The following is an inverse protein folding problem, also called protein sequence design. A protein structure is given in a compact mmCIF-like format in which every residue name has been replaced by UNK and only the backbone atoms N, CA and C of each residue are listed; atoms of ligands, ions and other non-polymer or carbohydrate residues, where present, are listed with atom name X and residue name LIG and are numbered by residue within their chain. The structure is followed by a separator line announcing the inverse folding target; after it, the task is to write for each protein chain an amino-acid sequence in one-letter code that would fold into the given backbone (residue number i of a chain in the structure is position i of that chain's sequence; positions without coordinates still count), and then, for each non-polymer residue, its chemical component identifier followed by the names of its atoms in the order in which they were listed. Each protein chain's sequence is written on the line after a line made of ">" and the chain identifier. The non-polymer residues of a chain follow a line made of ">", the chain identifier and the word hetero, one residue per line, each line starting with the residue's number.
data_IF_033294511900
#
_entry.id   IF_033294511900
#
_cell.length_a   1.000
_cell.length_b   1.000
_cell.length_c   1.000
_cell.angle_alpha   90.00
_cell.angle_beta   90.00
_cell.angle_gamma   90.00
#
_symmetry.space_group_name_H-M   'P 1'
#
loop_
_entity.id
_entity.type
_entity.pdbx_description
1 polymer ?
#
# COMPACT_ATOMS: atom_id res chain seq x y z
N UNK A 1 -7.18 19.69 -21.25
CA UNK A 1 -6.46 18.58 -20.14
C UNK A 1 -5.14 17.80 -20.40
N UNK A 2 -4.37 18.72 -19.51
CA UNK A 2 -2.97 18.34 -19.98
C UNK A 2 -2.61 16.77 -19.69
N UNK A 3 -2.01 16.44 -20.47
CA UNK A 3 -1.54 15.33 -20.78
C UNK A 3 -0.35 14.89 -20.08
N UNK A 4 0.43 13.61 -19.99
CA UNK A 4 1.21 12.82 -19.97
C UNK A 4 2.86 13.70 -21.15
N UNK A 5 2.87 13.97 -22.09
CA UNK A 5 3.23 14.90 -22.80
C UNK A 5 3.74 16.21 -22.34
N UNK A 6 2.43 16.69 -21.88
CA UNK A 6 2.54 18.07 -21.46
C UNK A 6 3.54 18.11 -20.51
N UNK A 7 3.16 17.18 -19.08
CA UNK A 7 3.76 17.31 -18.16
C UNK A 7 5.24 17.58 -18.35
N UNK A 8 5.47 16.39 -19.07
CA UNK A 8 6.60 15.32 -19.75
C UNK A 8 7.33 16.80 -20.67
N UNK A 9 7.44 17.83 -21.34
CA UNK A 9 7.16 18.69 -22.08
C UNK A 9 7.71 20.18 -21.24
N UNK A 10 7.17 20.03 -19.78
CA UNK A 10 7.43 20.78 -18.85
C UNK A 10 8.78 20.94 -17.77
N UNK A 11 8.80 19.57 -17.66
CA UNK A 11 9.72 19.34 -16.90
C UNK A 11 11.20 19.32 -17.87
N UNK A 12 11.26 18.99 -18.86
CA UNK A 12 12.11 19.66 -20.29
C UNK A 12 12.48 20.36 -19.88
N UNK A 13 11.55 21.66 -19.93
CA UNK A 13 11.59 23.37 -19.85
C UNK A 13 12.54 23.97 -18.88
N UNK A 14 11.93 23.31 -16.99
CA UNK A 14 12.41 23.55 -16.03
C UNK A 14 13.79 23.21 -15.89
N UNK A 15 14.29 22.11 -16.82
CA UNK A 15 16.00 22.39 -16.68
C UNK A 15 16.90 22.90 -16.32
N UNK A 16 17.49 22.77 -15.25
CA UNK A 16 18.41 23.73 -14.43
C UNK A 16 17.63 25.09 -13.89
N UNK A 17 16.65 24.84 -14.04
CA UNK A 17 15.71 26.30 -13.51
C UNK A 17 16.00 26.35 -11.92
N UNK A 18 15.58 27.63 -11.48
CA UNK A 18 16.01 26.95 -9.90
C UNK A 18 14.77 26.34 -9.50
N UNK A 19 14.76 25.53 -8.25
CA UNK A 19 14.17 24.28 -7.91
C UNK A 19 12.79 24.86 -7.53
N UNK A 20 12.61 26.56 -7.21
CA UNK A 20 11.05 26.86 -7.05
C UNK A 20 9.83 26.71 -8.26
N UNK A 21 10.69 26.92 -9.25
CA UNK A 21 9.81 26.53 -10.63
C UNK A 21 9.27 25.36 -10.99
N UNK A 22 9.53 24.19 -10.28
CA UNK A 22 8.68 22.88 -10.04
C UNK A 22 7.23 23.46 -9.55
N UNK A 23 7.18 24.33 -8.84
CA UNK A 23 5.55 25.31 -8.32
C UNK A 23 4.86 24.94 -9.51
N UNK A 24 5.65 25.03 -10.93
CA UNK A 24 4.82 25.11 -12.04
C UNK A 24 4.14 23.13 -12.35
N UNK A 25 4.20 22.27 -12.03
CA UNK A 25 4.20 21.02 -12.62
C UNK A 25 3.11 20.95 -11.85
N UNK A 26 2.62 21.94 -10.88
CA UNK A 26 1.16 21.27 -10.43
C UNK A 26 0.12 21.28 -10.57
N UNK A 27 -0.70 20.29 -10.80
CA UNK A 27 -1.94 20.51 -11.59
C UNK A 27 -1.90 18.61 -12.04
N UNK A 28 -3.33 18.23 -13.03
CA UNK A 28 -3.78 17.44 -13.12
C UNK A 28 -3.69 16.76 -14.43
N UNK A 29 -2.69 15.75 -15.01
CA UNK A 29 -2.13 15.36 -16.02
C UNK A 29 -3.20 13.66 -16.07
N UNK A 30 -3.77 13.74 -17.62
CA UNK A 30 -4.27 12.68 -18.18
C UNK A 30 -3.28 11.72 -18.86
N UNK A 31 -2.55 10.30 -18.05
CA UNK A 31 -1.74 9.33 -18.66
C UNK A 31 -2.47 8.48 -19.39
N UNK A 32 -2.06 7.59 -20.50
CA UNK A 32 -2.90 6.09 -20.77
C UNK A 32 -4.19 5.37 -19.88
N UNK A 33 -3.34 5.36 -19.04
CA UNK A 33 -4.41 4.55 -18.18
C UNK A 33 -4.84 4.72 -17.13
N UNK A 34 -4.22 6.02 -17.13
CA UNK A 34 -4.61 6.64 -15.31
C UNK A 34 -4.56 8.21 -15.18
N UNK A 35 -4.91 9.17 -13.82
CA UNK A 35 -4.80 10.38 -13.81
C UNK A 35 -3.69 10.65 -12.55
N UNK A 36 -2.52 11.36 -13.22
CA UNK A 36 -1.65 11.58 -12.37
C UNK A 36 -2.04 13.22 -11.98
N UNK A 37 -2.18 13.67 -10.60
CA UNK A 37 -2.67 14.70 -9.63
C UNK A 37 -1.33 14.91 -9.28
N UNK A 38 -0.39 16.38 -8.99
CA UNK A 38 0.21 16.72 -8.41
C UNK A 38 -0.21 17.79 -7.43
N UNK A 39 -0.82 17.07 -6.12
CA UNK A 39 -1.39 17.88 -5.24
C UNK A 39 -0.40 19.30 -4.41
N UNK A 40 0.28 18.78 -4.60
CA UNK A 40 1.87 19.43 -3.47
C UNK A 40 3.54 19.46 -4.34
N UNK A 41 3.72 20.71 -4.25
CA UNK A 41 5.07 20.41 -4.59
C UNK A 41 6.03 20.85 -3.74
N UNK A 42 7.03 20.02 -3.26
CA UNK A 42 8.38 20.31 -2.74
C UNK A 42 8.81 22.14 -2.62
N UNK A 43 8.99 22.63 -1.75
CA UNK A 43 9.81 23.91 -1.79
C UNK A 43 11.27 24.33 -2.10
N UNK A 44 11.52 23.03 -1.48
CA UNK A 44 13.21 22.71 -1.71
C UNK A 44 13.75 21.45 -1.88
N UNK A 45 14.82 20.92 -2.45
CA UNK A 45 15.01 19.46 -2.55
C UNK A 45 15.41 18.66 -0.76
N UNK A 46 15.28 19.34 -0.23
CA UNK A 46 15.57 19.00 1.42
C UNK A 46 14.37 18.81 2.13
N UNK A 47 13.28 19.64 1.64
CA UNK A 47 12.12 19.32 2.28
C UNK A 47 11.25 18.10 2.22
N UNK A 48 9.94 18.34 2.79
CA UNK A 48 9.41 16.88 2.68
C UNK A 48 8.73 16.98 1.65
N UNK A 49 8.58 15.23 0.86
CA UNK A 49 8.92 15.14 -0.81
C UNK A 49 7.25 15.60 -0.56
N UNK A 50 7.42 16.00 -2.65
CA UNK A 50 5.68 16.30 -3.09
C UNK A 50 5.08 15.40 -2.69
N UNK A 51 3.61 15.89 -2.93
CA UNK A 51 2.60 15.01 -2.78
C UNK A 51 1.65 14.39 -3.75
N UNK A 52 1.40 13.40 -4.55
CA UNK A 52 0.93 13.15 -5.54
C UNK A 52 0.25 11.83 -5.47
N UNK A 53 -1.03 11.93 -6.14
CA UNK A 53 -1.70 11.39 -6.15
C UNK A 53 -2.31 10.53 -7.67
N UNK A 54 -2.08 9.14 -7.79
CA UNK A 54 -2.90 8.16 -8.95
C UNK A 54 -3.99 7.75 -8.92
N UNK A 55 -5.20 7.97 -9.70
CA UNK A 55 -6.07 7.68 -9.74
C UNK A 55 -6.34 6.65 -11.18
N UNK A 56 -6.42 5.39 -10.91
CA UNK A 56 -6.49 4.30 -11.87
C UNK A 56 -8.22 3.87 -12.08
N UNK A 57 -8.64 3.84 -13.25
CA UNK A 57 -10.02 3.69 -13.26
C UNK A 57 -10.03 1.87 -13.27
N UNK A 58 -10.95 1.68 -12.44
CA UNK A 58 -11.52 -0.29 -12.30
C UNK A 58 -11.37 -1.12 -13.77
N UNK A 59 -11.69 -0.39 -14.87
CA UNK A 59 -11.54 -1.24 -16.00
C UNK A 59 -10.28 -0.99 -16.04
N UNK A 60 -9.01 -0.58 -15.94
CA UNK A 60 -7.87 -0.37 -16.03
C UNK A 60 -6.79 -1.51 -15.23
N UNK A 61 -7.24 -1.23 -13.18
CA UNK A 61 -6.84 -1.89 -12.43
C UNK A 61 -7.68 -3.52 -12.27
N UNK A 62 -9.01 -3.44 -12.74
CA UNK A 62 -9.58 -4.72 -12.87
C UNK A 62 -9.78 -5.52 -12.06
N UNK A 63 -9.73 -5.50 -10.72
CA UNK A 63 -10.12 -6.48 -9.54
C UNK A 63 -11.03 -6.84 -9.14
N UNK A 64 -11.18 -7.93 -9.24
CA UNK A 64 -12.72 -9.03 -9.24
C UNK A 64 -13.57 -8.04 -7.85
N UNK A 65 -14.81 -8.15 -7.73
CA UNK A 65 -15.18 -7.16 -6.78
C UNK A 65 -15.97 -7.85 -5.64
N UNK A 66 -15.63 -9.24 -6.07
CA UNK A 66 -15.21 -10.17 -4.72
C UNK A 66 -14.22 -9.85 -3.23
N UNK A 67 -13.00 -9.41 -3.99
CA UNK A 67 -12.22 -8.86 -2.97
C UNK A 67 -12.09 -7.45 -2.27
N UNK A 68 -13.03 -6.93 -2.49
CA UNK A 68 -13.85 -6.03 -1.74
C UNK A 68 -14.84 -5.38 -1.65
N UNK A 69 -16.01 -6.66 -1.83
CA UNK A 69 -17.14 -6.78 -2.14
C UNK A 69 -18.57 -6.13 -0.27
N UNK A 70 -16.93 -6.24 0.72
CA UNK A 70 -17.77 -5.59 1.74
C UNK A 70 -16.44 -5.48 2.54
N UNK A 71 -16.31 -4.34 3.89
CA UNK A 71 -15.07 -3.63 4.33
C UNK A 71 -14.29 -4.42 4.91
N UNK A 72 -14.15 -5.26 5.49
CA UNK A 72 -13.07 -6.32 6.12
C UNK A 72 -12.19 -6.50 4.70
N UNK A 73 -13.04 -7.12 3.84
CA UNK A 73 -12.16 -6.97 2.36
C UNK A 73 -11.43 -6.03 1.41
N UNK A 74 -12.51 -5.37 1.21
CA UNK A 74 -11.73 -3.69 1.05
C UNK A 74 -10.67 -3.14 1.61
N UNK A 75 -10.46 -3.35 3.06
CA UNK A 75 -9.73 -2.86 3.48
C UNK A 75 -8.53 -3.59 3.83
N UNK A 76 -8.41 -5.21 3.66
CA UNK A 76 -7.72 -6.00 3.21
C UNK A 76 -7.17 -5.87 1.78
N UNK A 77 -7.32 -5.85 0.97
CA UNK A 77 -7.24 -5.60 -0.19
C UNK A 77 -6.61 -3.81 -0.37
N UNK A 78 -6.97 -2.94 0.30
CA UNK A 78 -6.58 -1.76 -0.16
C UNK A 78 -4.79 -1.89 0.77
N UNK A 79 -4.64 -2.67 2.01
CA UNK A 79 -3.55 -2.84 2.79
C UNK A 79 -2.65 -4.16 1.45
N UNK A 80 -2.61 -4.64 1.10
CA UNK A 80 -2.47 -5.46 -0.16
C UNK A 80 -1.23 -4.88 -1.23
N UNK A 81 -2.61 -3.84 -1.27
CA UNK A 81 -2.03 -2.84 -2.46
C UNK A 81 -0.99 -2.09 -1.90
N UNK A 82 -0.99 -1.61 -0.49
CA UNK A 82 -0.13 -0.61 -0.18
C UNK A 82 0.92 -1.29 -0.07
N UNK A 83 1.38 -2.44 0.15
CA UNK A 83 1.96 -3.64 0.23
C UNK A 83 3.10 -3.61 -0.83
N UNK A 84 2.42 -4.02 -1.83
CA UNK A 84 3.02 -4.23 -3.29
C UNK A 84 3.34 -2.37 -3.78
N UNK A 85 3.00 -2.45 -3.86
CA UNK A 85 3.47 -0.79 -4.07
C UNK A 85 5.11 -0.03 -3.29
N UNK A 86 4.49 -0.14 -2.36
CA UNK A 86 5.68 0.04 -1.42
C UNK A 86 7.11 -1.33 -1.74
N UNK A 87 7.02 -1.89 -1.97
CA UNK A 87 7.74 -3.14 -2.50
C UNK A 87 8.34 -2.93 -3.56
N UNK A 88 7.50 -2.70 -4.68
CA UNK A 88 7.79 -2.50 -6.10
C UNK A 88 8.35 -0.99 -5.79
N UNK A 89 8.54 -0.12 -5.03
CA UNK A 89 8.56 1.31 -5.34
C UNK A 89 10.20 1.68 -4.70
N UNK A 90 10.10 0.54 -3.72
CA UNK A 90 12.08 0.09 -3.22
C UNK A 90 12.81 -0.08 -4.46
N UNK A 91 12.49 -0.84 -5.42
CA UNK A 91 13.17 -1.36 -6.17
C UNK A 91 14.02 -0.19 -7.72
N UNK A 92 12.82 0.41 -8.07
CA UNK A 92 12.55 1.38 -8.64
C UNK A 92 13.11 3.27 -8.03
N UNK A 93 13.14 3.17 -6.65
CA UNK A 93 13.53 4.38 -6.00
C UNK A 93 15.06 4.63 -5.79
N UNK A 94 15.14 5.64 -6.79
CA UNK A 94 17.15 5.41 -6.29
C UNK A 94 17.28 7.09 -6.02
N UNK A 95 18.49 7.17 -5.66
CA UNK A 95 19.04 8.53 -5.64
C UNK A 95 19.59 9.43 -7.05
N UNK A 96 18.62 10.43 -7.22
CA UNK A 96 18.95 11.34 -7.77
C UNK A 96 19.44 12.52 -7.61
N UNK A 97 20.59 12.69 -6.82
CA UNK A 97 20.55 13.51 -6.47
C UNK A 97 21.12 14.41 -4.91
N UNK A 98 20.37 15.42 -4.99
CA UNK A 98 20.25 16.49 -3.75
C UNK A 98 18.88 16.02 -2.56
N UNK A 99 19.66 15.85 -1.82
CA UNK A 99 18.10 15.76 -0.85
C UNK A 99 16.99 14.59 -0.76
N UNK A 100 16.14 14.49 -0.96
CA UNK A 100 15.25 13.67 -1.12
C UNK A 100 14.63 12.81 -2.72
N UNK A 101 15.78 14.00 -3.81
CA UNK A 101 16.13 13.85 -5.00
C UNK A 101 15.69 12.13 -5.84
N UNK A 102 14.77 11.71 -6.45
CA UNK A 102 14.21 10.38 -6.93
C UNK A 102 14.09 9.26 -6.01
N UNK A 103 13.40 9.93 -4.92
CA UNK A 103 12.34 9.01 -3.96
C UNK A 103 10.95 8.79 -4.42
N UNK A 104 10.85 7.73 -4.87
CA UNK A 104 9.19 7.36 -4.88
C UNK A 104 8.49 6.59 -3.85
N UNK A 105 7.57 6.82 -2.54
CA UNK A 105 7.13 6.22 -1.78
C UNK A 105 5.84 5.99 -1.79
N UNK A 106 5.42 5.57 -0.83
CA UNK A 106 3.84 5.23 -0.09
C UNK A 106 3.90 4.95 1.53
N UNK A 107 2.88 5.57 2.07
CA UNK A 107 3.19 4.86 3.48
C UNK A 107 3.83 3.42 3.35
N UNK A 108 4.55 3.78 4.69
CA UNK A 108 5.44 1.78 4.98
C UNK A 108 4.37 1.77 5.95
N UNK A 109 3.75 0.28 6.21
CA UNK A 109 2.94 -0.34 6.97
C UNK A 109 3.87 -1.70 7.29
N UNK A 110 3.58 -1.86 8.47
CA UNK A 110 3.45 -3.61 9.67
C UNK A 110 2.90 -4.58 9.58
N UNK A 111 2.99 -5.07 10.41
CA UNK A 111 2.85 -6.54 10.38
C UNK A 111 0.70 -6.47 10.36
N UNK A 112 0.23 -5.07 10.71
CA UNK A 112 -1.03 -5.00 11.10
C UNK A 112 -1.96 -4.63 9.87
N UNK A 113 -3.40 -4.78 9.68
CA UNK A 113 -3.73 -4.73 8.38
C UNK A 113 -4.82 -3.56 9.21
N UNK A 114 -4.76 -2.30 9.01
CA UNK A 114 -5.42 -0.96 9.00
C UNK A 114 -6.16 -0.26 8.07
N UNK A 115 -7.23 0.31 8.53
CA UNK A 115 -7.62 1.09 7.22
C UNK A 115 -6.51 2.77 7.19
N UNK A 116 -6.15 2.83 5.74
CA UNK A 116 -5.39 3.69 5.56
C UNK A 116 -5.73 4.71 4.81
N UNK A 117 -5.11 5.82 4.30
CA UNK A 117 -5.43 6.63 3.21
C UNK A 117 -4.67 6.16 1.88
N UNK A 118 -3.52 5.42 2.20
CA UNK A 118 -2.41 5.32 1.07
C UNK A 118 -3.12 4.57 -0.32
N UNK A 119 -3.64 3.68 -0.05
CA UNK A 119 -4.44 3.24 -0.88
C UNK A 119 -6.13 3.67 -0.83
N UNK A 120 -6.80 3.70 -1.70
CA UNK A 120 -8.68 3.69 -1.60
C UNK A 120 -9.50 3.17 -3.20
N UNK A 121 -10.50 2.32 -2.59
CA UNK A 121 -10.75 1.63 -3.48
C UNK A 121 -12.06 3.27 -3.91
N UNK A 122 -12.19 3.63 -4.69
CA UNK A 122 -13.43 4.65 -4.79
C UNK A 122 -14.28 3.91 -5.76
N UNK A 123 -15.86 4.69 -6.49
CA UNK A 123 -16.58 4.10 -7.15
C UNK A 123 -16.19 3.87 -8.52
N UNK A 124 -15.06 4.77 -8.99
CA UNK A 124 -14.62 5.06 -10.29
C UNK A 124 -13.71 4.60 -10.49
N UNK A 125 -12.22 4.66 -9.53
CA UNK A 125 -11.18 4.53 -9.53
C UNK A 125 -10.59 3.91 -8.18
N UNK A 126 -9.11 3.21 -8.25
CA UNK A 126 -8.40 3.30 -7.07
C UNK A 126 -7.42 4.53 -7.13
N UNK A 127 -7.78 5.00 -6.23
CA UNK A 127 -6.76 6.43 -5.88
C UNK A 127 -5.61 5.65 -5.24
N UNK A 128 -4.39 5.62 -5.33
CA UNK A 128 -2.92 5.60 -4.73
C UNK A 128 -2.74 6.99 -4.33
N UNK A 129 -1.98 7.20 -3.14
CA UNK A 129 -1.75 8.51 -2.11
C UNK A 129 -0.24 8.45 -2.00
N UNK A 130 1.03 9.05 -2.80
CA UNK A 130 2.61 8.76 -2.78
C UNK A 130 3.21 9.66 -2.34
N UNK A 131 4.33 9.85 -2.16
CA UNK A 131 5.26 10.97 -1.99
C UNK A 131 6.21 10.71 -3.05
N UNK A 132 6.71 11.94 -3.88
CA UNK A 132 7.74 11.93 -4.69
C UNK A 132 9.05 13.03 -4.31
N UNK A 133 10.19 13.04 -4.42
CA UNK A 133 11.24 13.64 -4.49
C UNK A 133 11.77 14.01 -5.58
N UNK A 134 11.33 15.37 -5.91
CA UNK A 134 11.51 15.64 -7.50
C UNK A 134 13.16 15.86 -7.42
N UNK A 135 13.75 15.76 -8.55
CA UNK A 135 15.62 15.49 -8.67
C UNK A 135 16.09 16.77 -9.15
N UNK A 136 17.17 17.24 -8.30
CA UNK A 136 17.64 18.21 -8.24
C UNK A 136 19.18 17.91 -8.42
N UNK A 137 20.34 18.71 -8.49
CA UNK A 137 21.42 19.28 -8.70
C UNK A 137 21.61 20.43 -7.76
N UNK A 138 22.64 20.07 -6.45
CA UNK A 138 22.00 21.73 -5.54
C UNK A 138 20.68 21.81 -5.15
N UNK A 139 20.18 23.46 -5.92
CA UNK A 139 18.58 24.20 -5.64
C UNK A 139 18.51 24.11 -7.22
N UNK A 140 18.90 23.93 -8.41
CA UNK A 140 18.79 23.79 -10.09
C UNK A 140 17.99 22.01 -9.81
N UNK A 141 16.96 22.12 -10.56
CA UNK A 141 16.06 21.63 -11.29
C UNK A 141 16.98 20.55 -12.34
N UNK A 142 16.34 19.42 -12.33
CA UNK A 142 17.15 17.90 -12.82
C UNK A 142 16.18 17.74 -13.67
N UNK A 143 15.38 18.35 -14.69
CA UNK A 143 14.36 18.17 -15.36
C UNK A 143 14.28 16.90 -16.32
N UNK A 144 15.32 16.24 -16.96
CA UNK A 144 15.47 15.25 -17.36
C UNK A 144 15.23 14.13 -16.77
N UNK A 145 15.89 14.46 -15.67
CA UNK A 145 15.48 13.14 -14.97
C UNK A 145 14.05 12.55 -14.27
N UNK A 146 13.81 13.98 -14.09
CA UNK A 146 11.93 14.01 -13.37
C UNK A 146 11.20 13.60 -14.28
N UNK A 147 11.08 13.71 -15.64
CA UNK A 147 10.72 13.51 -16.64
C UNK A 147 10.53 11.60 -17.16
N UNK A 148 11.88 11.36 -16.76
CA UNK A 148 12.16 10.20 -16.54
C UNK A 148 11.19 9.32 -15.80
N UNK A 149 11.46 9.89 -14.29
CA UNK A 149 10.82 9.13 -12.77
C UNK A 149 9.35 9.48 -13.01
N UNK A 150 8.64 10.53 -13.29
CA UNK A 150 6.99 10.67 -13.56
C UNK A 150 6.53 10.34 -14.96
N UNK A 151 7.34 10.44 -15.97
CA UNK A 151 6.72 9.88 -17.03
C UNK A 151 6.84 8.42 -18.05
N UNK A 152 7.99 8.07 -17.48
CA UNK A 152 8.41 6.73 -17.85
C UNK A 152 8.44 5.47 -16.38
N UNK A 153 9.11 5.93 -15.29
CA UNK A 153 9.04 4.76 -14.04
C UNK A 153 7.90 4.44 -13.21
N UNK A 154 7.22 5.86 -12.79
CA UNK A 154 5.97 5.65 -12.26
C UNK A 154 4.96 5.24 -13.07
N UNK A 155 4.59 5.45 -14.31
CA UNK A 155 3.65 4.39 -15.11
C UNK A 155 4.33 2.88 -14.78
N UNK A 156 5.61 2.88 -15.07
CA UNK A 156 5.58 1.26 -14.84
C UNK A 156 5.51 0.38 -13.57
N UNK A 157 5.56 1.24 -12.67
CA UNK A 157 5.45 0.63 -11.14
C UNK A 157 3.44 0.95 -10.63
N UNK A 158 2.97 1.72 -11.40
CA UNK A 158 1.56 1.67 -11.80
C UNK A 158 1.32 0.04 -12.29
N UNK A 159 1.98 -0.47 -13.54
CA UNK A 159 1.45 -1.59 -14.15
C UNK A 159 1.88 -2.85 -13.18
N UNK A 160 3.23 -2.55 -12.45
CA UNK A 160 3.67 -4.08 -11.36
C UNK A 160 2.70 -4.16 -10.62
N UNK A 161 2.12 -2.79 -9.63
CA UNK A 161 1.31 -2.54 -8.67
C UNK A 161 0.22 -2.57 -8.27
N UNK A 162 -0.36 -1.91 -9.25
CA UNK A 162 -1.56 -1.32 -9.11
C UNK A 162 -2.97 -2.21 -9.99
N UNK A 163 -2.27 -2.94 -10.95
CA UNK A 163 -2.97 -4.04 -12.04
C UNK A 163 -3.52 -5.44 -11.52
N UNK A 164 -4.85 -5.79 -11.58
CA UNK A 164 -4.92 -7.36 -10.66
C UNK A 164 -4.01 -8.41 -11.90
N UNK A 165 -3.78 -8.35 -13.37
CA UNK A 165 -2.85 -9.19 -13.97
C UNK A 165 -1.92 -9.21 -13.87
N UNK A 166 -0.65 -8.25 -12.89
CA UNK A 166 0.54 -8.23 -12.91
C UNK A 166 0.66 -8.70 -11.17
N UNK A 167 -0.43 -8.68 -10.23
CA UNK A 167 -0.14 -9.40 -8.95
C UNK A 167 -0.19 -10.80 -8.92
N UNK A 168 0.15 -11.61 -7.65
CA UNK A 168 -0.36 -12.83 -7.20
C UNK A 168 -1.73 -12.32 -7.02
N UNK A 169 -2.23 -13.94 -7.64
CA UNK A 169 -4.15 -13.77 -7.26
C UNK A 169 -4.14 -14.73 -6.01
N UNK A 170 -3.36 -15.21 -5.67
CA UNK A 170 -3.18 -16.32 -5.05
C UNK A 170 -3.02 -15.79 -3.44
N UNK A 171 -1.98 -15.09 -2.99
CA UNK A 171 -1.72 -14.26 -2.10
C UNK A 171 -2.35 -12.84 -1.37
N UNK A 172 -2.74 -12.35 -3.05
CA UNK A 172 -3.86 -11.26 -2.43
C UNK A 172 -5.20 -12.29 -1.69
N UNK A 173 -6.25 -13.03 -2.64
CA UNK A 173 -6.99 -14.07 -1.86
C UNK A 173 -6.71 -13.88 -0.47
N UNK A 174 -5.91 -14.84 -0.09
CA UNK A 174 -5.45 -15.25 1.12
C UNK A 174 -5.53 -14.66 2.00
N UNK A 175 -5.00 -13.54 1.74
CA UNK A 175 -5.15 -12.25 2.52
C UNK A 175 -6.44 -11.34 2.77
N UNK A 176 -6.99 -10.98 1.83
CA UNK A 176 -8.41 -10.78 1.90
C UNK A 176 -9.39 -11.98 2.50
N UNK A 177 -9.32 -12.88 2.54
CA UNK A 177 -9.59 -14.07 3.77
C UNK A 177 -9.67 -14.05 4.77
N UNK A 178 -7.78 -14.39 5.20
CA UNK A 178 -7.61 -14.24 6.48
C UNK A 178 -8.16 -12.62 7.06
N UNK A 179 -8.48 -11.88 6.46
CA UNK A 179 -8.91 -10.29 7.10
C UNK A 179 -10.27 -10.62 7.72
N UNK A 180 -10.99 -11.06 6.26
CA UNK A 180 -12.50 -11.16 7.11
C UNK A 180 -12.62 -12.39 7.70
N UNK A 181 -12.03 -13.41 7.88
CA UNK A 181 -12.14 -14.33 9.09
C UNK A 181 -11.70 -14.08 10.24
N UNK A 182 -11.02 -13.31 10.29
CA UNK A 182 -10.36 -12.25 11.43
C UNK A 182 -11.30 -11.39 11.92
N UNK A 183 -12.18 -10.24 11.32
CA UNK A 183 -12.76 -9.53 11.45
C UNK A 183 -14.14 -10.20 12.17
N UNK A 184 -14.39 -10.85 11.22
CA UNK A 184 -15.79 -11.95 11.37
C UNK A 184 -15.61 -12.95 13.03
N UNK A 185 -14.69 -13.84 13.18
CA UNK A 185 -14.26 -14.27 14.69
C UNK A 185 -14.35 -13.48 15.46
N UNK A 186 -13.44 -11.98 15.85
CA UNK A 186 -14.20 -11.46 16.64
C UNK A 186 -15.31 -10.45 16.78
N UNK A 187 -15.83 -10.37 16.29
CA UNK A 187 -17.43 -10.44 16.00
C UNK A 187 -18.43 -11.42 16.74
N UNK A 188 -17.65 -12.96 16.59
CA UNK A 188 -18.42 -14.27 17.43
C UNK A 188 -17.96 -14.17 18.86
N UNK A 189 -16.96 -13.45 19.81
CA UNK A 189 -16.68 -13.44 20.81
C UNK A 189 -17.72 -13.21 21.89
N UNK A 190 -17.97 -12.31 21.67
CA UNK A 190 -19.42 -11.45 22.68
C UNK A 190 -20.18 -12.39 22.80
N UNK A 191 -20.84 -13.28 21.52
CA UNK A 191 -22.46 -14.38 22.03
C UNK A 191 -21.57 -15.30 22.12
N UNK A 192 -20.41 -15.58 22.25
CA UNK A 192 -19.67 -17.25 23.27
C UNK A 192 -19.50 -16.72 24.34
N UNK A 193 -19.90 -15.81 25.08
CA UNK A 193 -18.78 -14.83 26.36
C UNK A 193 -17.53 -15.31 26.52
N UNK A 194 -16.50 -14.83 25.29
CA UNK A 194 -15.52 -15.18 25.17
C UNK A 194 -15.09 -13.15 24.59
N UNK A 195 -13.62 -13.15 25.71
CA UNK A 195 -13.61 -11.89 25.47
C UNK A 195 -11.79 -12.10 24.34
N UNK A 196 -10.99 -13.02 23.85
CA UNK A 196 -10.22 -13.55 23.29
C UNK A 196 -9.97 -15.07 22.92
N UNK A 197 -9.99 -15.37 21.67
CA UNK A 197 -9.35 -16.12 21.30
C UNK A 197 -8.02 -16.59 20.35
N UNK A 198 -7.27 -17.67 20.46
CA UNK A 198 -6.19 -18.02 20.28
C UNK A 198 -6.08 -19.20 19.87
N UNK A 199 -5.71 -19.42 18.35
CA UNK A 199 -6.06 -20.01 17.75
C UNK A 199 -4.49 -21.01 17.45
N UNK A 200 -5.10 -22.48 17.79
CA UNK A 200 -3.84 -23.80 17.62
C UNK A 200 -2.85 -23.21 16.33
N UNK A 201 -1.53 -23.11 16.95
CA UNK A 201 -0.43 -23.56 15.60
C UNK A 201 -0.14 -21.46 15.26
N UNK A 202 -0.74 -20.93 16.34
CA UNK A 202 -0.14 -19.59 16.25
C UNK A 202 1.31 -19.05 16.82
N UNK A 203 1.98 -18.40 16.29
CA UNK A 203 3.50 -18.00 16.49
C UNK A 203 2.97 -16.88 17.29
N UNK A 204 3.18 -16.96 18.58
CA UNK A 204 3.40 -15.55 19.65
C UNK A 204 4.32 -14.81 19.65
N UNK A 205 5.78 -15.81 20.07
CA UNK A 205 7.15 -14.82 20.19
C UNK A 205 7.12 -14.14 18.67
N UNK A 206 8.17 -13.13 18.88
CA UNK A 206 8.10 -11.35 17.97
C UNK A 206 9.71 -12.16 17.66
N UNK A 207 10.33 -11.78 16.54
CA UNK A 207 11.42 -12.12 16.19
C UNK A 207 12.55 -11.48 17.23
N UNK A 208 12.29 -10.03 17.66
CA UNK A 208 13.25 -9.09 18.59
C UNK A 208 12.08 -8.37 19.53
N UNK A 209 12.61 -7.69 20.39
CA UNK A 209 11.86 -6.13 20.98
C UNK A 209 11.83 -5.41 19.89
N UNK A 210 12.71 -4.80 18.17
CA UNK A 210 12.29 -4.25 18.16
C UNK A 210 11.51 -4.50 16.59
N UNK A 211 11.42 -5.62 16.20
CA UNK A 211 11.10 -6.04 14.90
C UNK A 211 9.79 -6.69 15.14
N UNK A 212 8.90 -6.21 15.03
CA UNK A 212 7.44 -7.19 14.98
C UNK A 212 6.89 -7.88 14.29
N UNK A 213 7.84 -8.79 13.51
CA UNK A 213 7.72 -9.99 12.97
C UNK A 213 7.50 -11.45 13.75
N UNK A 214 6.40 -11.72 13.56
CA UNK A 214 6.99 -13.76 13.80
C UNK A 214 8.46 -14.31 14.07
N UNK A 215 8.82 -15.06 15.19
CA UNK A 215 9.81 -15.42 15.19
C UNK A 215 9.41 -17.04 14.33
N UNK A 216 10.24 -17.15 13.44
CA UNK A 216 9.97 -18.19 12.74
C UNK A 216 10.83 -19.57 12.77
N UNK A 217 11.89 -19.39 13.30
CA UNK A 217 12.93 -20.54 13.85
C UNK A 217 12.94 -21.02 15.01
N UNK A 218 12.47 -21.86 16.00
CA UNK A 218 12.45 -22.49 16.99
C UNK A 218 11.61 -22.15 17.85
N UNK A 219 10.48 -21.10 17.60
CA UNK A 219 9.27 -20.98 17.38
C UNK A 219 8.69 -22.57 18.17
N UNK A 220 7.75 -22.62 19.23
CA UNK A 220 6.68 -23.69 19.90
C UNK A 220 5.67 -22.98 19.45
N UNK A 221 4.23 -23.35 18.54
CA UNK A 221 3.65 -22.92 18.20
C UNK A 221 2.70 -23.40 19.22
N UNK A 222 1.72 -22.46 19.76
CA UNK A 222 0.44 -22.50 20.69
C UNK A 222 -0.36 -23.28 20.52
N UNK A 223 -0.65 -24.24 21.20
CA UNK A 223 -1.30 -25.28 21.24
C UNK A 223 -2.59 -25.13 22.77
N UNK A 224 -3.97 -25.12 22.49
CA UNK A 224 -4.61 -24.82 23.66
C UNK A 224 -5.05 -25.95 24.55
N UNK A 225 -5.15 -25.85 26.02
CA UNK A 225 -5.53 -27.22 26.63
C UNK A 225 -6.71 -27.68 26.54
N UNK A 226 -7.18 -28.66 26.30
CA UNK A 226 -8.73 -29.01 25.91
C UNK A 226 -10.00 -28.68 26.84
N UNK A 227 -9.60 -28.28 27.90
CA UNK A 227 -10.32 -27.31 28.74
C UNK A 227 -11.35 -26.25 28.50
N UNK A 228 -10.11 -25.32 27.65
CA UNK A 228 -9.91 -24.22 27.17
C UNK A 228 -10.65 -23.67 25.79
N UNK A 229 -10.48 -24.98 24.99
CA UNK A 229 -10.58 -25.45 23.70
C UNK A 229 -11.80 -25.43 22.73
N UNK A 230 -12.45 -24.29 22.28
CA UNK A 230 -13.63 -23.92 21.38
C UNK A 230 -13.20 -23.84 19.98
N UNK A 231 -14.08 -24.03 19.15
CA UNK A 231 -13.96 -24.45 17.86
C UNK A 231 -14.94 -23.06 16.77
N UNK A 232 -14.49 -22.62 15.89
CA UNK A 232 -15.49 -21.50 15.15
C UNK A 232 -14.84 -22.12 13.68
N UNK A 233 -16.07 -21.80 13.10
CA UNK A 233 -16.61 -22.30 11.61
C UNK A 233 -16.00 -20.81 10.61
N UNK A 234 -15.00 -20.54 10.73
CA UNK A 234 -14.97 -19.12 9.67
C UNK A 234 -15.43 -19.36 8.00
N UNK A 235 -15.93 -18.36 7.46
CA UNK A 235 -16.37 -17.93 6.27
C UNK A 235 -15.64 -18.39 4.96
N UNK A 236 -14.01 -18.29 5.21
CA UNK A 236 -13.33 -18.91 4.12
C UNK A 236 -12.52 -19.96 4.75
N UNK A 237 -11.27 -20.09 6.11
CA UNK A 237 -11.07 -20.72 6.31
C UNK A 237 -11.39 -21.82 7.05
N UNK A 238 -12.88 -21.86 7.29
CA UNK A 238 -13.86 -23.02 7.73
C UNK A 238 -13.31 -23.47 8.86
N UNK A 239 -13.26 -24.65 9.72
CA UNK A 239 -13.05 -25.17 11.20
C UNK A 239 -11.86 -24.19 11.52
N UNK A 240 -11.48 -23.84 12.75
CA UNK A 240 -10.60 -23.08 13.51
C UNK A 240 -10.67 -23.36 15.03
N UNK A 241 -9.85 -24.48 15.13
CA UNK A 241 -9.65 -24.43 17.42
C UNK A 241 -8.49 -23.72 17.39
N UNK A 242 -8.86 -23.41 18.54
CA UNK A 242 -8.09 -22.65 19.67
C UNK A 242 -8.66 -22.29 21.06
N UNK A 243 -7.91 -21.65 22.15
CA UNK A 243 -8.09 -21.44 23.39
C UNK A 243 -9.18 -20.47 23.56
N UNK A 244 -10.21 -20.33 23.65
CA UNK A 244 -11.25 -19.18 24.10
C UNK A 244 -10.95 -19.07 25.10
N UNK A 245 -10.80 -17.20 25.74
CA UNK A 245 -11.05 -16.78 27.25
C UNK A 245 -12.34 -16.58 27.41
N UNK A 246 -12.86 -16.97 28.71
CA UNK A 246 -13.90 -16.45 28.99
C UNK A 246 -13.86 -14.92 29.52
N UNK A 247 -15.35 -14.61 29.84
CA UNK A 247 -15.54 -13.32 30.62
C UNK A 247 -15.34 -13.99 31.89
N UNK A 248 -14.67 -13.03 32.84
CA UNK A 248 -14.81 -12.80 34.42
C UNK A 248 -13.74 -14.09 34.73
#
# INVERSE_FOLDING_TARGET
>A
MNNQENLRQRLLQLDDSSYKAYKDIKGDYKFPDFTLIIDRVQGDPFASPSQIRVQLPHVVANFPSSLYQNRSREIALRDYLTRQFEQAAREVSSRRGTGNSGLIAITQIGQSVLERSSIMIKDEFIEARLVVGLPARGRRISGYQAAEMLCEELPGLIDKALKYQALDHKQMQWQVETVEDADWLRQQLAQRGLVAFIANGSILPRRSGVDDRPLLEGAVAFQSPTQLQVEFNCPNRGLIKGMGIPVG
#
